data_IF_001252846977
#
_entry.id   IF_001252846977
#
_cell.length_a   1.000
_cell.length_b   1.000
_cell.length_c   1.000
_cell.angle_alpha   90.00
_cell.angle_beta   90.00
_cell.angle_gamma   90.00
#
_symmetry.space_group_name_H-M   'P 1'
#
loop_
_entity.id
_entity.type
_entity.pdbx_description
1 polymer ?
#
# COMPACT_ATOMS: atom_id res chain seq x y z
N UNK A 1 4.52 -25.26 35.41
CA UNK A 1 3.64 -25.05 34.38
C UNK A 1 3.27 -23.59 34.13
N UNK A 2 4.21 -23.03 33.95
CA UNK A 2 3.44 -21.14 33.44
C UNK A 2 2.51 -21.11 32.89
N UNK A 3 1.14 -21.04 33.62
CA UNK A 3 -0.12 -20.68 32.14
C UNK A 3 -0.01 -19.81 31.04
N UNK A 4 -0.16 -20.96 30.43
CA UNK A 4 -0.37 -19.33 28.61
C UNK A 4 -1.14 -18.14 28.99
N UNK A 5 -0.43 -17.47 28.67
CA UNK A 5 -1.49 -15.98 28.84
C UNK A 5 -1.09 -15.25 30.02
N UNK A 6 -0.04 -15.72 30.62
CA UNK A 6 -0.28 -14.97 32.45
C UNK A 6 0.66 -13.48 32.06
N UNK A 7 1.33 -13.85 31.49
CA UNK A 7 2.31 -12.76 31.03
C UNK A 7 2.38 -11.64 30.28
N UNK A 8 1.34 -11.83 29.46
CA UNK A 8 0.62 -10.89 28.55
C UNK A 8 0.11 -9.48 29.17
N UNK A 9 0.50 -8.10 28.66
CA UNK A 9 0.37 -7.33 28.85
C UNK A 9 -1.08 -6.55 28.02
N UNK A 10 -2.16 -6.80 27.87
CA UNK A 10 -3.43 -6.45 26.96
C UNK A 10 -3.47 -5.14 27.01
N UNK A 11 -2.95 -3.96 27.43
CA UNK A 11 -2.85 -2.85 27.11
C UNK A 11 -1.57 -2.68 26.06
N UNK A 12 -0.79 -3.12 25.73
CA UNK A 12 0.20 -3.16 25.03
C UNK A 12 0.02 -3.60 23.68
N UNK A 13 -0.63 -4.82 23.32
CA UNK A 13 -1.51 -5.43 22.92
C UNK A 13 -2.43 -4.45 21.83
N UNK A 14 -3.51 -3.71 22.86
CA UNK A 14 -4.04 -2.80 22.43
C UNK A 14 -3.62 -1.38 21.37
N UNK A 15 -2.66 -1.25 22.58
CA UNK A 15 -1.77 -0.12 21.62
C UNK A 15 -1.40 -0.49 20.23
N UNK A 16 -0.48 -2.04 20.53
CA UNK A 16 0.38 -2.10 19.17
C UNK A 16 -0.73 -2.27 18.22
N UNK A 17 -2.04 -2.95 18.36
CA UNK A 17 -3.05 -2.94 17.14
C UNK A 17 -3.58 -1.52 16.94
N UNK A 18 -3.73 -0.59 17.84
CA UNK A 18 -4.47 1.37 17.30
C UNK A 18 -2.64 1.48 16.56
N UNK A 19 -1.29 1.42 16.86
CA UNK A 19 -0.18 2.06 16.82
C UNK A 19 -0.38 1.29 14.92
N UNK A 20 -0.35 0.16 14.82
CA UNK A 20 -0.72 -1.00 13.39
C UNK A 20 -1.48 -0.18 12.22
N UNK A 21 -2.78 0.06 13.10
CA UNK A 21 -3.87 0.81 12.06
C UNK A 21 -3.89 1.48 11.92
N UNK A 22 -3.22 3.08 12.56
CA UNK A 22 -2.55 4.02 12.34
C UNK A 22 -1.65 4.02 11.50
N UNK A 23 -0.56 3.33 11.33
CA UNK A 23 0.55 3.54 10.12
C UNK A 23 -0.32 3.01 8.70
N UNK A 24 -1.07 1.95 8.80
CA UNK A 24 -1.61 1.24 7.89
C UNK A 24 -2.33 2.32 6.93
N UNK A 25 -3.63 2.60 8.09
CA UNK A 25 -4.63 4.02 7.37
C UNK A 25 -3.99 5.39 6.75
N UNK A 26 -3.10 5.76 7.45
CA UNK A 26 -2.73 6.59 7.19
C UNK A 26 -1.46 6.99 5.58
N UNK A 27 -0.54 5.87 5.79
CA UNK A 27 0.02 5.15 4.81
C UNK A 27 -0.75 4.91 3.33
N UNK A 28 -2.07 4.01 3.88
CA UNK A 28 -2.92 3.63 2.41
C UNK A 28 -3.72 4.74 1.65
N UNK A 29 -3.73 5.60 2.85
CA UNK A 29 -4.62 6.77 2.04
C UNK A 29 -3.89 7.53 1.26
N UNK A 30 -2.21 8.01 1.95
CA UNK A 30 -1.34 8.71 0.97
C UNK A 30 -0.62 7.81 -0.45
N UNK A 31 -0.37 6.63 -0.46
CA UNK A 31 -0.41 5.83 -1.08
C UNK A 31 -1.58 5.78 -2.47
N UNK A 32 -2.51 5.63 -1.98
CA UNK A 32 -3.56 6.16 -3.37
C UNK A 32 -3.81 7.37 -3.69
N UNK A 33 -3.56 8.28 -3.16
CA UNK A 33 -3.30 10.03 -3.45
C UNK A 33 -2.14 9.70 -4.29
N UNK A 34 -1.09 9.46 -4.02
CA UNK A 34 0.04 9.73 -4.68
C UNK A 34 0.27 9.13 -5.64
N UNK A 35 0.01 7.51 -5.76
CA UNK A 35 0.16 6.14 -6.67
C UNK A 35 -0.94 6.07 -7.74
N UNK A 36 -2.09 6.54 -7.57
CA UNK A 36 -3.36 6.84 -8.23
C UNK A 36 -2.86 7.50 -9.89
N UNK A 37 -2.71 9.03 -9.30
CA UNK A 37 -2.27 9.72 -10.42
C UNK A 37 -0.36 9.38 -11.43
N UNK A 38 0.14 8.66 -10.69
CA UNK A 38 1.39 8.39 -10.88
C UNK A 38 1.01 7.07 -11.63
N UNK A 39 0.01 5.76 -11.48
CA UNK A 39 -0.33 4.56 -12.29
C UNK A 39 -0.96 5.43 -13.80
N UNK A 40 -1.83 6.51 -13.25
CA UNK A 40 -2.61 6.93 -14.99
C UNK A 40 -1.35 7.52 -15.73
N UNK A 41 -0.37 8.47 -15.08
CA UNK A 41 0.56 8.78 -15.71
C UNK A 41 1.20 7.99 -16.45
N UNK A 42 1.94 6.97 -15.77
CA UNK A 42 2.00 5.94 -16.37
C UNK A 42 1.54 5.01 -17.80
N UNK A 43 0.07 5.00 -17.70
CA UNK A 43 -0.58 4.50 -18.43
C UNK A 43 -0.69 5.46 -19.69
N UNK A 44 -1.09 6.96 -19.61
CA UNK A 44 -1.55 7.74 -20.67
C UNK A 44 0.12 8.17 -21.47
N UNK A 45 1.00 8.09 -20.50
CA UNK A 45 2.38 8.12 -21.31
C UNK A 45 3.13 7.04 -22.25
N UNK A 46 2.22 5.89 -22.05
CA UNK A 46 2.82 4.58 -23.00
C UNK A 46 2.51 4.49 -23.91
N UNK A 47 3.41 3.67 -24.85
CA UNK A 47 3.03 4.05 -25.90
C UNK A 47 1.79 2.96 -26.37
N UNK A 48 1.30 3.65 -27.69
CA UNK A 48 0.00 3.66 -28.14
C UNK A 48 -1.06 4.58 -27.21
N UNK A 49 -1.03 5.19 -26.45
CA UNK A 49 -1.95 5.96 -25.26
C UNK A 49 -1.92 7.53 -25.83
N UNK A 50 -2.97 8.45 -25.33
CA UNK A 50 -3.31 9.55 -25.22
C UNK A 50 -2.08 10.30 -25.94
N UNK A 51 -1.56 10.10 -24.59
CA UNK A 51 0.10 11.42 -23.89
C UNK A 51 1.27 10.50 -24.53
N UNK A 52 1.48 9.05 -25.67
CA UNK A 52 2.90 8.77 -25.65
C UNK A 52 3.70 9.54 -25.81
N UNK A 53 4.52 9.14 -24.73
CA UNK A 53 6.27 9.69 -24.97
C UNK A 53 6.91 9.13 -24.62
N UNK A 54 7.68 8.39 -25.20
CA UNK A 54 8.53 7.49 -25.22
C UNK A 54 9.53 7.48 -24.03
N UNK A 55 10.06 8.67 -23.88
CA UNK A 55 11.27 9.03 -23.07
C UNK A 55 10.48 9.32 -21.46
N UNK A 56 9.70 10.42 -21.77
CA UNK A 56 8.84 10.74 -19.97
C UNK A 56 8.50 9.11 -19.52
N UNK A 57 7.82 8.52 -20.87
CA UNK A 57 7.08 7.05 -19.89
C UNK A 57 8.62 6.37 -19.27
N UNK A 58 9.71 6.00 -20.25
CA UNK A 58 10.88 5.39 -19.49
C UNK A 58 11.18 5.81 -18.91
N UNK A 59 11.65 7.11 -18.44
CA UNK A 59 12.09 7.60 -17.28
C UNK A 59 10.89 7.83 -15.86
N UNK A 60 9.82 7.56 -16.09
CA UNK A 60 8.90 7.35 -15.05
C UNK A 60 8.80 5.87 -14.55
N UNK A 61 8.72 5.06 -15.71
CA UNK A 61 8.47 3.63 -15.15
C UNK A 61 10.02 3.13 -14.90
N UNK A 62 11.31 3.76 -15.03
CA UNK A 62 12.19 3.45 -14.50
C UNK A 62 12.43 3.72 -12.86
N UNK A 63 12.17 5.44 -12.92
CA UNK A 63 12.21 5.49 -11.23
C UNK A 63 11.20 4.85 -10.30
N UNK A 64 10.20 4.55 -11.12
CA UNK A 64 9.04 3.21 -10.60
C UNK A 64 10.01 1.66 -10.15
N UNK A 65 10.59 1.60 -11.52
CA UNK A 65 11.08 0.00 -10.87
C UNK A 65 12.03 0.31 -9.99
N UNK A 66 12.86 0.93 -10.24
CA UNK A 66 14.11 1.30 -9.03
C UNK A 66 13.49 1.35 -7.77
N UNK A 67 12.51 2.13 -7.55
CA UNK A 67 12.41 2.04 -5.81
C UNK A 67 11.61 0.93 -5.61
N UNK A 68 10.64 0.05 -6.10
CA UNK A 68 10.36 -1.10 -5.98
C UNK A 68 11.46 -2.07 -5.74
N UNK A 69 12.24 -1.89 -6.21
CA UNK A 69 13.34 -2.84 -5.95
C UNK A 69 14.71 -2.56 -4.99
N UNK A 70 14.39 -1.78 -4.38
CA UNK A 70 15.10 -1.55 -2.98
C UNK A 70 14.04 -2.61 -1.87
N UNK A 71 15.06 -3.27 -1.40
CA UNK A 71 13.99 -3.81 0.14
C UNK A 71 13.84 -3.08 1.16
N UNK A 72 12.38 -3.52 1.40
CA UNK A 72 11.96 -1.81 1.92
C UNK A 72 12.06 -2.02 3.35
N UNK A 73 12.81 -2.58 4.18
CA UNK A 73 13.95 -2.52 5.30
C UNK A 73 15.04 -1.55 5.22
N UNK A 74 15.61 -1.82 3.94
CA UNK A 74 16.54 -0.64 3.54
C UNK A 74 16.14 0.59 3.19
N UNK A 75 15.17 0.82 2.42
CA UNK A 75 14.84 2.30 2.05
C UNK A 75 14.11 2.80 3.37
N UNK A 76 13.80 1.97 4.25
CA UNK A 76 13.25 2.63 5.36
C UNK A 76 14.52 3.42 6.62
N UNK A 77 15.91 2.90 6.34
CA UNK A 77 16.88 3.27 6.93
C UNK A 77 17.42 4.23 6.27
N UNK A 78 17.36 4.22 4.64
CA UNK A 78 17.86 5.39 3.68
C UNK A 78 17.14 6.48 3.84
N UNK A 79 15.62 6.74 4.25
CA UNK A 79 14.68 7.74 4.15
C UNK A 79 14.53 8.49 5.59
N UNK A 80 15.78 7.51 6.66
CA UNK A 80 15.28 8.39 7.96
C UNK A 80 15.76 9.84 7.82
N UNK A 81 17.24 10.37 7.49
CA UNK A 81 17.06 11.86 7.09
C UNK A 81 15.85 12.89 6.52
N UNK A 82 15.28 11.86 5.70
CA UNK A 82 14.14 12.85 4.63
C UNK A 82 12.55 12.70 5.96
N UNK A 83 12.92 11.59 6.34
CA UNK A 83 11.51 11.34 7.31
C UNK A 83 11.83 12.28 8.53
N UNK A 84 12.77 12.66 8.94
CA UNK A 84 13.18 13.79 10.00
C UNK A 84 13.08 14.89 9.60
N UNK A 85 13.44 15.53 8.61
CA UNK A 85 13.04 16.53 7.57
C UNK A 85 11.56 16.82 7.78
N UNK A 86 10.33 15.77 7.03
CA UNK A 86 9.29 16.05 6.57
C UNK A 86 8.43 15.66 7.71
N UNK A 87 8.58 15.12 9.26
CA UNK A 87 7.73 14.77 10.06
C UNK A 87 8.44 14.78 11.52
N UNK A 88 9.57 15.48 11.60
CA UNK A 88 10.26 15.60 12.74
C UNK A 88 10.81 14.70 13.93
N UNK A 89 10.74 13.65 13.34
CA UNK A 89 11.06 11.97 13.92
C UNK A 89 11.42 11.19 13.10
N UNK A 90 11.78 10.19 12.94
CA UNK A 90 11.64 8.66 12.53
C UNK A 90 11.89 7.47 12.96
N UNK A 91 10.98 7.87 14.19
CA UNK A 91 10.34 6.94 15.74
C UNK A 91 9.09 6.84 15.28
N UNK A 92 8.16 6.01 16.19
CA UNK A 92 6.89 5.44 16.20
C UNK A 92 6.07 5.82 15.07
N UNK A 93 4.64 6.20 14.56
CA UNK A 93 3.31 5.73 14.00
C UNK A 93 3.72 6.94 13.04
N UNK A 94 4.30 8.27 13.26
CA UNK A 94 4.70 9.27 12.07
C UNK A 94 6.07 9.25 11.55
N UNK A 95 6.92 8.40 12.16
CA UNK A 95 8.01 8.48 11.38
C UNK A 95 8.38 6.99 10.62
N UNK A 96 7.28 6.51 10.59
CA UNK A 96 6.97 4.96 9.78
C UNK A 96 6.20 5.50 8.52
N UNK A 97 5.18 6.58 8.51
CA UNK A 97 4.62 6.75 7.22
C UNK A 97 5.28 6.79 5.97
N UNK A 98 6.25 7.82 5.97
CA UNK A 98 6.95 8.35 4.77
C UNK A 98 7.15 7.15 4.27
N UNK A 99 8.48 6.49 4.84
CA UNK A 99 8.73 5.59 4.11
C UNK A 99 7.78 4.37 3.66
N UNK A 100 6.72 4.35 4.40
CA UNK A 100 5.95 2.94 4.19
C UNK A 100 5.24 3.65 2.52
N UNK A 101 4.36 4.66 2.26
CA UNK A 101 4.36 5.64 1.30
C UNK A 101 5.21 5.69 -0.05
N UNK A 102 6.59 6.02 0.41
CA UNK A 102 7.17 6.01 -0.61
C UNK A 102 7.40 4.48 -1.33
N UNK A 103 7.63 3.44 -0.10
CA UNK A 103 7.61 2.18 -0.64
C UNK A 103 6.42 1.47 -1.92
N UNK A 104 5.75 1.81 -1.20
CA UNK A 104 4.04 1.39 -1.41
C UNK A 104 3.45 2.02 -2.81
N UNK A 105 3.47 3.19 -2.95
CA UNK A 105 2.96 4.28 -4.03
C UNK A 105 3.42 3.35 -5.53
N UNK A 106 4.46 3.34 -5.43
CA UNK A 106 5.35 3.14 -6.67
C UNK A 106 4.94 1.41 -7.46
N UNK A 107 4.39 0.63 -6.11
CA UNK A 107 4.19 -0.38 -6.41
C UNK A 107 2.49 -0.57 -7.07
N UNK A 108 1.95 0.46 -6.12
CA UNK A 108 0.32 0.73 -6.08
C UNK A 108 0.33 1.17 -7.85
N UNK A 109 1.05 2.05 -7.94
CA UNK A 109 1.10 2.95 -9.02
C UNK A 109 0.90 1.86 -10.48
N UNK A 110 2.16 0.55 -10.49
CA UNK A 110 2.26 -0.58 -11.33
C UNK A 110 0.48 -1.22 -11.69
N UNK A 111 0.18 -1.46 -10.60
CA UNK A 111 -0.92 -2.53 -10.52
C UNK A 111 -1.95 -1.48 -11.10
N UNK A 112 -2.06 -0.49 -10.67
CA UNK A 112 -2.91 1.08 -11.48
C UNK A 112 -2.67 0.68 -12.50
N UNK A 113 -1.66 1.33 -13.07
CA UNK A 113 -1.20 1.09 -14.68
C UNK A 113 -2.03 -0.19 -15.36
N UNK A 114 -1.64 -1.50 -14.88
CA UNK A 114 -2.40 -2.58 -14.73
C UNK A 114 -3.50 -3.23 -15.29
N UNK A 115 -4.35 -2.28 -14.01
CA UNK A 115 -5.90 -2.33 -14.16
C UNK A 115 -6.57 -0.92 -15.31
N UNK A 116 -5.84 -0.32 -15.64
CA UNK A 116 -5.99 0.88 -16.50
C UNK A 116 -5.84 -0.07 -18.00
N UNK A 117 -5.02 -0.73 -17.90
CA UNK A 117 -4.14 -1.81 -19.05
C UNK A 117 -5.70 -2.84 -19.68
N UNK A 118 -6.32 -3.27 -18.38
CA UNK A 118 -7.04 -4.37 -18.76
C UNK A 118 -9.18 -3.67 -19.43
N UNK A 119 -8.92 -2.37 -19.48
CA UNK A 119 -10.15 -1.86 -20.04
C UNK A 119 -10.12 -1.90 -21.55
N UNK A 120 -11.56 -2.41 -21.91
CA UNK A 120 -11.69 -2.56 -23.48
C UNK A 120 -11.15 -1.40 -24.37
N UNK A 121 -10.96 -2.06 -25.23
CA UNK A 121 -10.00 -0.97 -26.21
C UNK A 121 -11.24 -0.51 -26.96
N UNK A 122 -12.37 -1.55 -27.27
CA UNK A 122 -13.38 -0.83 -27.86
C UNK A 122 -13.84 0.52 -27.46
N UNK A 123 -14.13 0.52 -26.09
CA UNK A 123 -14.63 1.30 -25.04
C UNK A 123 -14.16 2.52 -25.05
N UNK A 124 -12.68 2.55 -25.39
CA UNK A 124 -11.92 3.48 -25.39
C UNK A 124 -11.70 4.33 -26.86
N UNK A 125 -11.81 3.39 -27.91
CA UNK A 125 -12.19 4.15 -29.17
C UNK A 125 -13.54 4.63 -29.33
N UNK A 126 -14.54 4.05 -29.12
CA UNK A 126 -15.82 4.58 -28.91
C UNK A 126 -16.22 6.28 -28.12
N UNK A 127 -15.36 5.96 -27.09
CA UNK A 127 -15.55 7.48 -26.38
C UNK A 127 -14.23 8.37 -27.09
N UNK A 128 -13.42 7.94 -27.91
CA UNK A 128 -12.42 9.16 -28.42
C UNK A 128 -12.80 9.50 -29.41
N UNK A 129 -13.82 8.32 -30.49
CA UNK A 129 -14.70 8.65 -31.74
C UNK A 129 -15.83 9.97 -31.59
N UNK A 130 -16.49 10.00 -30.21
CA UNK A 130 -17.53 10.89 -29.64
C UNK A 130 -16.60 12.41 -29.54
N UNK A 131 -15.49 12.19 -29.85
CA UNK A 131 -14.59 13.36 -29.55
C UNK A 131 -14.49 14.09 -28.12
N UNK A 132 -14.54 13.40 -27.30
CA UNK A 132 -13.96 13.04 -25.74
C UNK A 132 -12.55 13.80 -25.66
N UNK A 133 -12.91 14.62 -24.79
CA UNK A 133 -11.09 15.23 -24.10
C UNK A 133 -10.27 14.16 -23.12
N UNK A 134 -9.45 14.60 -23.54
CA UNK A 134 -8.48 13.41 -22.33
C UNK A 134 -8.62 13.25 -21.17
N UNK A 135 -9.58 14.18 -20.25
CA UNK A 135 -9.88 14.76 -18.89
C UNK A 135 -11.55 13.70 -19.10
N UNK A 136 -11.96 13.81 -20.25
CA UNK A 136 -13.32 12.86 -19.85
C UNK A 136 -13.06 11.61 -20.24
N UNK A 137 -11.60 11.36 -21.25
CA UNK A 137 -11.91 9.70 -20.77
C UNK A 137 -11.06 8.62 -20.10
N UNK A 138 -10.29 9.69 -19.16
CA UNK A 138 -9.47 8.94 -17.81
C UNK A 138 -11.25 8.95 -16.95
N UNK A 139 -12.10 10.09 -16.92
CA UNK A 139 -12.68 10.53 -15.71
C UNK A 139 -14.09 9.55 -15.73
N UNK A 140 -14.71 9.67 -16.95
CA UNK A 140 -15.55 8.83 -17.26
C UNK A 140 -15.72 7.44 -18.03
N UNK A 141 -14.72 6.87 -18.76
CA UNK A 141 -14.56 6.38 -19.33
C UNK A 141 -13.07 5.30 -18.43
N UNK A 142 -12.13 5.43 -18.51
CA UNK A 142 -11.08 4.47 -18.07
C UNK A 142 -11.21 3.98 -16.11
N UNK A 143 -11.54 4.86 -15.71
CA UNK A 143 -11.57 4.81 -14.31
C UNK A 143 -12.44 3.93 -13.73
N UNK A 144 -13.80 4.32 -14.39
CA UNK A 144 -15.08 3.98 -14.12
C UNK A 144 -15.06 2.09 -14.44
N UNK A 145 -14.57 2.35 -15.65
CA UNK A 145 -14.39 0.71 -15.83
C UNK A 145 -13.23 -0.18 -15.34
N UNK A 146 -12.39 0.75 -14.61
CA UNK A 146 -11.01 0.08 -14.15
C UNK A 146 -11.33 0.05 -12.85
N UNK A 147 -12.14 0.43 -11.95
CA UNK A 147 -12.35 0.89 -10.67
C UNK A 147 -12.68 -0.87 -10.41
N UNK A 148 -12.84 -1.80 -10.47
CA UNK A 148 -12.74 -2.93 -9.98
C UNK A 148 -11.23 -3.45 -9.55
N UNK A 149 -10.75 -3.25 -10.92
CA UNK A 149 -9.14 -3.51 -10.88
C UNK A 149 -8.32 -2.40 -9.60
N UNK A 150 -8.90 -1.18 -9.53
CA UNK A 150 -8.44 -0.35 -8.78
C UNK A 150 -8.27 -0.90 -7.33
N UNK A 151 -9.41 -1.11 -7.20
CA UNK A 151 -9.71 -2.08 -5.62
C UNK A 151 -9.37 -3.04 -5.13
N UNK A 152 -9.26 -3.79 -6.03
CA UNK A 152 -8.35 -4.95 -5.89
C UNK A 152 -6.87 -4.65 -5.82
N UNK A 153 -6.28 -3.85 -6.73
CA UNK A 153 -4.88 -3.50 -6.32
C UNK A 153 -4.84 -2.73 -5.33
N UNK A 154 -5.69 -1.70 -4.49
CA UNK A 154 -5.96 -1.38 -3.35
C UNK A 154 -5.55 -2.24 -2.07
N UNK A 155 -6.47 -3.33 -2.10
CA UNK A 155 -6.27 -4.83 -1.24
C UNK A 155 -5.06 -5.23 -1.27
N UNK A 156 -4.46 -5.27 -2.62
CA UNK A 156 -3.25 -5.81 -2.18
C UNK A 156 -2.18 -5.39 -1.38
N UNK A 157 -2.18 -3.79 -2.22
CA UNK A 157 -1.14 -2.98 -1.75
C UNK A 157 -1.64 -2.84 0.20
N UNK A 158 -2.58 -3.01 0.28
CA UNK A 158 -2.96 -3.09 1.98
C UNK A 158 -2.20 -4.18 2.63
N UNK A 159 -2.57 -5.23 2.34
CA UNK A 159 -1.78 -6.19 2.58
C UNK A 159 -0.82 -6.75 2.51
N UNK A 160 0.13 -5.36 1.67
CA UNK A 160 1.64 -5.55 0.98
C UNK A 160 2.12 -4.34 2.76
N UNK A 161 1.16 -3.89 2.83
CA UNK A 161 1.63 -2.20 3.85
C UNK A 161 1.61 -3.03 5.55
N UNK A 162 0.68 -4.27 5.50
CA UNK A 162 1.00 -4.98 6.76
C UNK A 162 1.89 -5.54 7.22
N UNK A 163 2.48 -6.22 6.33
CA UNK A 163 4.16 -6.80 5.80
C UNK A 163 5.13 -5.09 6.49
N UNK A 164 4.76 -4.27 5.29
CA UNK A 164 5.90 -3.56 5.75
C UNK A 164 6.17 -2.89 7.21
N UNK A 165 4.59 -2.43 7.77
CA UNK A 165 3.99 -2.33 9.10
C UNK A 165 5.05 -2.93 10.05
N UNK A 166 5.04 -4.19 10.16
CA UNK A 166 5.48 -5.26 11.12
C UNK A 166 7.37 -5.27 11.11
N UNK A 167 7.58 -4.64 9.53
CA UNK A 167 9.04 -4.14 9.16
C UNK A 167 9.41 -3.10 10.26
N UNK A 168 8.64 -1.91 9.81
CA UNK A 168 8.77 -0.76 10.76
C UNK A 168 9.26 -0.83 11.87
N UNK A 169 8.22 -1.92 12.92
CA UNK A 169 8.69 -1.95 14.14
C UNK A 169 9.69 -2.62 14.40
N UNK A 170 10.35 -2.90 13.89
CA UNK A 170 12.19 -3.60 14.05
C UNK A 170 12.66 -2.52 14.23
N UNK A 171 12.61 -1.06 13.30
CA UNK A 171 13.41 -0.08 14.09
C UNK A 171 12.42 1.03 14.68
N UNK A 172 11.78 0.46 15.09
CA UNK A 172 11.05 1.78 16.48
C UNK A 172 9.84 2.33 16.24
N UNK A 173 8.86 1.83 14.81
CA UNK A 173 8.20 2.36 14.79
C UNK A 173 6.36 1.99 15.11
N UNK A 174 7.02 0.77 16.68
CA UNK A 174 5.53 0.71 17.26
C UNK A 174 4.69 -0.63 16.58
N UNK A 175 4.30 -0.30 16.90
CA UNK A 175 2.98 -1.68 16.45
C UNK A 175 3.03 -3.20 16.56
N UNK A 176 1.81 -4.20 16.13
CA UNK A 176 1.94 -5.35 16.42
C UNK A 176 3.54 -6.13 15.94
N UNK A 177 4.30 -5.69 15.09
CA UNK A 177 5.42 -5.99 14.38
C UNK A 177 6.50 -5.59 15.79
N UNK A 178 6.48 -4.65 16.01
CA UNK A 178 7.74 -4.39 17.37
C UNK A 178 7.20 -5.40 18.59
N UNK A 179 5.91 -5.77 18.70
CA UNK A 179 5.73 -6.75 19.80
C UNK A 179 6.11 -7.92 19.52
N UNK A 180 5.53 -8.49 18.45
CA UNK A 180 5.96 -9.95 17.72
C UNK A 180 7.69 -10.00 18.59
N UNK A 181 8.68 -9.01 17.76
CA UNK A 181 10.00 -8.92 17.62
C UNK A 181 10.40 -9.04 18.92
N UNK A 182 10.29 -7.91 19.48
CA UNK A 182 10.48 -7.34 20.82
C UNK A 182 10.20 -8.42 21.94
N UNK A 183 9.05 -8.78 22.42
CA UNK A 183 8.90 -9.18 23.12
C UNK A 183 8.75 -10.84 23.11
N UNK A 184 8.24 -11.48 22.09
CA UNK A 184 7.80 -12.32 21.44
C UNK A 184 9.63 -13.22 21.12
N UNK A 185 10.03 -12.83 20.49
CA UNK A 185 11.45 -13.16 19.74
C UNK A 185 12.54 -12.83 20.72
N UNK A 186 12.80 -11.62 21.22
CA UNK A 186 14.17 -11.59 22.02
C UNK A 186 13.89 -11.50 23.08
N UNK A 187 12.70 -11.80 24.29
CA UNK A 187 12.28 -12.00 25.28
C UNK A 187 11.68 -13.49 25.43
N UNK A 188 12.09 -14.35 24.38
CA UNK A 188 10.88 -15.47 24.54
C UNK A 188 9.92 -16.12 24.72
N UNK A 189 8.98 -14.73 24.78
CA UNK A 189 7.70 -14.66 25.15
C UNK A 189 6.69 -15.44 23.93
N UNK A 190 6.74 -16.70 23.92
CA UNK A 190 5.98 -17.52 22.70
C UNK A 190 4.28 -17.08 22.83
N UNK A 191 3.46 -17.07 23.91
CA UNK A 191 2.51 -16.47 23.76
C UNK A 191 2.13 -14.94 23.24
N UNK A 192 3.13 -13.65 23.39
CA UNK A 192 3.14 -12.70 23.13
C UNK A 192 3.27 -12.93 21.49
N UNK A 193 4.15 -14.01 20.72
CA UNK A 193 4.01 -14.17 19.49
C UNK A 193 2.89 -14.65 18.71
N UNK A 194 1.99 -15.54 19.12
CA UNK A 194 1.12 -16.32 18.68
C UNK A 194 -0.05 -15.35 18.71
N UNK A 195 -0.24 -14.81 19.79
CA UNK A 195 -1.67 -13.37 20.06
C UNK A 195 -1.30 -12.75 18.62
N UNK A 196 0.44 -11.72 18.34
CA UNK A 196 0.36 -10.80 17.61
C UNK A 196 0.26 -11.32 16.25
N UNK A 197 0.72 -12.45 15.65
CA UNK A 197 0.73 -13.43 14.88
C UNK A 197 -0.77 -13.55 13.83
N UNK A 198 -0.89 -14.19 15.32
CA UNK A 198 -2.62 -14.12 15.25
C UNK A 198 -3.49 -13.25 15.07
N UNK A 199 -3.21 -11.95 15.27
CA UNK A 199 -3.94 -10.94 14.97
C UNK A 199 -3.52 -9.79 13.90
N UNK A 200 -2.43 -10.25 13.13
CA UNK A 200 -2.03 -10.14 11.79
C UNK A 200 -2.39 -10.82 11.05
N UNK A 201 -3.09 -12.30 10.86
CA UNK A 201 -3.52 -12.95 10.19
C UNK A 201 -4.98 -12.34 9.98
N UNK A 202 -5.68 -11.75 11.27
CA UNK A 202 -6.93 -11.57 11.43
C UNK A 202 -7.34 -10.49 10.67
N UNK A 203 -6.17 -9.33 10.71
CA UNK A 203 -6.22 -8.37 10.10
C UNK A 203 -5.99 -7.99 8.88
N UNK A 204 -5.14 -9.38 8.41
CA UNK A 204 -4.76 -9.56 6.83
C UNK A 204 -5.90 -9.76 6.14
N UNK A 205 -6.60 -10.50 6.73
CA UNK A 205 -7.99 -11.68 6.46
C UNK A 205 -9.36 -10.95 6.27
N UNK A 206 -8.98 -10.06 7.22
CA UNK A 206 -10.39 -8.97 7.24
C UNK A 206 -9.85 -7.43 6.02
N UNK A 207 -9.09 -7.54 5.84
CA UNK A 207 -8.43 -6.53 4.40
C UNK A 207 -9.33 -7.36 2.90
N UNK A 208 -8.62 -8.35 3.38
CA UNK A 208 -8.63 -9.10 2.03
C UNK A 208 -10.19 -9.51 1.29
N UNK A 209 -11.18 -9.48 2.68
CA UNK A 209 -12.63 -9.54 2.89
C UNK A 209 -13.26 -8.48 2.47
N UNK A 210 -13.24 -7.69 2.73
CA UNK A 210 -13.46 -6.38 2.34
C UNK A 210 -13.27 -6.06 1.02
N UNK A 211 -12.15 -6.38 0.81
CA UNK A 211 -11.67 -6.02 -0.75
C UNK A 211 -12.70 -6.60 -1.64
N UNK A 212 -12.37 -8.25 -1.42
CA UNK A 212 -13.38 -8.84 -2.34
C UNK A 212 -14.81 -8.85 -2.42
N UNK A 213 -15.83 -8.20 -1.57
CA UNK A 213 -16.44 -8.01 -1.15
C UNK A 213 -17.08 -6.44 -1.65
N UNK A 214 -16.29 -5.49 -1.84
CA UNK A 214 -16.31 -4.59 -2.63
C UNK A 214 -16.10 -4.25 -4.16
N UNK A 215 -14.76 -5.41 -4.51
CA UNK A 215 -14.87 -5.61 -6.04
C UNK A 215 -16.29 -6.42 -6.59
N UNK A 216 -16.83 -7.28 -5.66
CA UNK A 216 -17.66 -8.06 -6.12
C UNK A 216 -18.90 -7.27 -6.11
N UNK A 217 -19.10 -5.87 -5.50
CA UNK A 217 -20.14 -4.64 -5.72
C UNK A 217 -20.13 -3.90 -6.68
N UNK A 218 -19.18 -3.74 -7.33
CA UNK A 218 -18.21 -2.93 -8.78
C UNK A 218 -18.83 -3.56 -9.92
N UNK A 219 -18.42 -5.12 -9.66
CA UNK A 219 -18.49 -5.84 -11.14
C UNK A 219 -20.41 -5.91 -10.95
N UNK A 220 -21.09 -6.79 -10.24
CA UNK A 220 -22.31 -6.28 -10.74
C UNK A 220 -23.61 -4.97 -10.64
N UNK A 221 -22.57 -3.86 -10.45
CA UNK A 221 -23.36 -2.66 -10.74
C UNK A 221 -23.05 -2.32 -12.05
#
# INVERSE_FOLDING_TARGET
>A
MSGWFVDIVWADIAQACLDTLAMLGGSLVLTILFGLPLGIALFLTSPGQVWANRLGNGALALAVNLLRSVPFIILLIVMIPATILLVGTSLGVAGAIPPLVVGAAPFFARLVETALRGVDRNTVEAVRAMGATTRDLVWRALLPEAMPGIVAAATVTAVALVSFTAMAGVVGAGGLGDLAIRFGYQRFQTDVMVVTVALLLLLVQGIQSLGDWLVRRLVRG
#
